data_IF_763268868357
#
_entry.id   IF_763268868357
#
_cell.length_a   1.000
_cell.length_b   1.000
_cell.length_c   1.000
_cell.angle_alpha   90.00
_cell.angle_beta   90.00
_cell.angle_gamma   90.00
#
_symmetry.space_group_name_H-M   'P 1'
#
loop_
_entity.id
_entity.type
_entity.pdbx_description
1 polymer ?
#
# COMPACT_ATOMS: atom_id res chain seq x y z
N UNK A 1 21.78 -17.39 -3.55
CA UNK A 1 20.51 -17.31 -2.64
C UNK A 1 19.24 -16.81 -2.75
N UNK A 2 18.29 -16.78 -3.08
CA UNK A 2 17.18 -16.02 -2.85
C UNK A 2 16.69 -15.65 -1.31
N UNK A 3 16.74 -14.86 -0.74
CA UNK A 3 16.61 -14.39 0.60
C UNK A 3 15.23 -14.36 0.62
N UNK A 4 14.72 -15.46 1.54
CA UNK A 4 13.35 -15.53 1.76
C UNK A 4 12.59 -14.44 2.32
N UNK A 5 11.42 -14.16 1.69
CA UNK A 5 10.68 -12.83 2.40
C UNK A 5 9.42 -13.61 3.38
N UNK A 6 9.99 -12.86 4.51
CA UNK A 6 9.16 -13.07 5.78
C UNK A 6 7.97 -12.61 5.82
N UNK A 7 7.30 -11.50 5.02
CA UNK A 7 6.37 -10.86 4.99
C UNK A 7 5.64 -11.63 3.73
N UNK A 8 4.05 -11.41 3.32
CA UNK A 8 3.66 -11.90 2.71
C UNK A 8 2.76 -10.12 2.26
N UNK A 9 3.11 -10.36 0.63
CA UNK A 9 2.31 -9.04 0.06
C UNK A 9 1.29 -9.53 -0.95
N UNK A 10 0.51 -8.49 -0.69
CA UNK A 10 -1.12 -8.48 -1.43
C UNK A 10 -0.72 -7.38 -2.19
N UNK A 11 -1.54 -7.11 -3.08
CA UNK A 11 -1.49 -6.01 -3.85
C UNK A 11 -3.33 -6.26 -4.30
N UNK A 12 -4.09 -5.30 -4.07
CA UNK A 12 -5.37 -5.43 -4.52
C UNK A 12 -5.26 -4.19 -5.36
N UNK A 13 -6.39 -4.93 -6.38
CA UNK A 13 -6.07 -3.71 -7.89
C UNK A 13 -7.70 -4.14 -8.03
N UNK A 14 -8.39 -3.05 -9.34
CA UNK A 14 -9.40 -3.18 -9.71
C UNK A 14 -9.41 -2.59 -11.07
N UNK A 15 -10.34 -3.29 -11.69
CA UNK A 15 -10.45 -2.02 -13.41
C UNK A 15 -11.13 -0.92 -13.29
N UNK A 16 -11.76 -0.57 -12.64
CA UNK A 16 -12.73 0.72 -12.63
C UNK A 16 -12.49 1.35 -11.21
N UNK A 17 -12.32 2.28 -11.22
CA UNK A 17 -12.48 3.46 -9.80
C UNK A 17 -13.43 3.04 -9.02
N UNK A 18 -13.47 3.44 -8.01
CA UNK A 18 -14.79 3.66 -7.10
C UNK A 18 -15.53 2.57 -6.83
N UNK A 19 -14.75 1.23 -6.69
CA UNK A 19 -15.95 0.07 -6.38
C UNK A 19 -15.63 -0.88 -5.39
N UNK A 20 -15.70 -0.14 -4.37
CA UNK A 20 -15.12 -0.89 -2.83
C UNK A 20 -13.58 -1.60 -2.69
N UNK A 21 -12.80 -1.20 -3.27
CA UNK A 21 -11.63 -1.88 -3.72
C UNK A 21 -10.71 -1.57 -2.33
N UNK A 22 -11.29 0.20 -1.67
CA UNK A 22 -10.43 0.26 -0.77
C UNK A 22 -11.29 -0.14 0.80
N UNK A 23 -12.37 -0.20 0.48
CA UNK A 23 -13.43 -1.07 1.61
C UNK A 23 -12.21 -2.30 1.63
N UNK A 24 -12.76 -2.94 0.96
CA UNK A 24 -11.99 -4.46 0.84
C UNK A 24 -10.61 -4.87 1.52
N UNK A 25 -9.69 -3.63 0.90
CA UNK A 25 -8.54 -3.38 1.55
C UNK A 25 -8.50 -3.35 3.14
N UNK A 26 -8.97 -1.98 3.36
CA UNK A 26 -9.03 -1.84 4.71
C UNK A 26 -9.40 -3.42 5.72
N UNK A 27 -11.23 -3.91 5.11
CA UNK A 27 -11.44 -4.73 5.90
C UNK A 27 -10.80 -5.87 5.47
N UNK A 28 -9.93 -6.53 4.48
CA UNK A 28 -9.11 -7.21 4.91
C UNK A 28 -8.05 -7.21 5.94
N UNK A 29 -7.30 -6.26 5.75
CA UNK A 29 -6.17 -6.02 7.42
C UNK A 29 -6.75 -6.22 8.36
N UNK A 30 -8.03 -5.48 8.57
CA UNK A 30 -8.67 -5.93 9.78
C UNK A 30 -9.42 -7.27 10.39
N UNK A 31 -9.62 -8.00 9.49
CA UNK A 31 -9.91 -9.66 9.68
C UNK A 31 -8.27 -9.73 10.00
N UNK A 32 -7.43 -10.19 9.33
CA UNK A 32 -6.09 -10.12 9.00
C UNK A 32 -5.48 -9.68 10.72
N UNK A 33 -5.35 -9.14 10.86
CA UNK A 33 -4.90 -8.40 12.26
C UNK A 33 -5.84 -9.17 13.38
N UNK A 34 -7.23 -9.79 13.54
CA UNK A 34 -7.92 -10.24 14.34
C UNK A 34 -7.50 -11.52 14.38
N UNK A 35 -7.07 -11.86 13.10
CA UNK A 35 -6.46 -13.77 13.21
C UNK A 35 -5.34 -13.47 13.80
N UNK A 36 -4.51 -12.80 14.44
CA UNK A 36 -3.21 -12.55 15.01
C UNK A 36 -2.25 -12.24 14.29
N UNK A 37 -2.37 -11.72 13.22
CA UNK A 37 -1.36 -11.01 11.97
C UNK A 37 -0.42 -9.61 11.96
N UNK A 38 0.62 -9.35 12.09
CA UNK A 38 0.88 -7.93 11.91
C UNK A 38 0.51 -7.56 10.73
N UNK A 39 -0.25 -6.55 10.44
CA UNK A 39 -0.70 -5.78 8.74
C UNK A 39 0.16 -4.61 8.63
N UNK A 40 0.56 -4.23 7.68
CA UNK A 40 0.37 -3.03 7.18
C UNK A 40 -0.07 -2.83 5.74
N UNK A 41 -1.07 -1.51 5.65
CA UNK A 41 -1.61 -1.25 4.67
C UNK A 41 -0.55 0.22 4.03
N UNK A 42 -0.39 -0.37 2.32
CA UNK A 42 0.42 0.56 1.77
C UNK A 42 -0.45 1.38 0.52
N UNK A 43 -1.03 2.40 0.66
CA UNK A 43 -1.78 3.09 -0.05
C UNK A 43 -0.93 3.26 -1.49
N UNK A 44 -0.97 3.08 -2.07
CA UNK A 44 -0.17 3.12 -3.53
C UNK A 44 -1.32 3.66 -4.85
N UNK A 45 -2.28 4.24 -4.43
CA UNK A 45 -3.04 4.82 -5.02
C UNK A 45 -2.51 6.67 -4.65
N UNK A 46 -1.73 6.43 -5.59
CA UNK A 46 -0.50 8.19 -5.76
C UNK A 46 -1.58 9.34 -5.82
N UNK A 47 -2.26 10.30 -5.54
CA UNK A 47 -2.68 11.04 -5.47
C UNK A 47 -4.11 11.23 -4.82
N UNK A 48 -4.84 9.94 -4.45
CA UNK A 48 -5.95 9.89 -4.01
C UNK A 48 -5.94 9.35 -2.40
N UNK A 49 -5.89 10.24 -1.64
CA UNK A 49 -5.97 9.62 -0.17
C UNK A 49 -6.51 9.03 0.39
N UNK A 50 -7.29 7.94 -0.32
CA UNK A 50 -8.34 7.42 0.08
C UNK A 50 -8.32 6.89 1.37
N UNK A 51 -7.45 5.47 2.12
CA UNK A 51 -7.39 5.28 2.90
C UNK A 51 -7.47 6.02 3.75
N UNK A 52 -6.64 7.29 4.25
CA UNK A 52 -6.82 8.05 5.40
C UNK A 52 -7.69 8.65 5.60
N UNK A 53 -9.01 9.07 4.25
CA UNK A 53 -10.30 9.36 4.83
C UNK A 53 -11.10 8.34 5.25
N UNK A 54 -10.82 7.35 5.11
CA UNK A 54 -11.68 5.99 5.55
C UNK A 54 -10.86 5.46 6.90
N UNK A 55 -9.81 5.74 7.32
CA UNK A 55 -9.96 5.25 8.98
C UNK A 55 -9.48 6.62 9.51
N UNK A 56 -9.78 7.75 9.03
CA UNK A 56 -9.85 8.86 9.86
C UNK A 56 -8.29 9.28 10.38
N UNK A 57 -7.50 8.84 9.39
CA UNK A 57 -6.22 9.19 10.14
C UNK A 57 -5.30 9.89 9.56
N UNK A 58 -4.18 10.72 9.93
CA UNK A 58 -3.81 12.10 9.52
C UNK A 58 -2.16 11.35 9.50
N UNK A 59 -1.70 11.14 9.01
CA UNK A 59 -0.17 10.57 8.99
C UNK A 59 0.65 11.89 8.50
N UNK A 60 1.66 12.06 9.76
CA UNK A 60 2.67 13.04 9.89
C UNK A 60 3.60 13.51 8.26
N UNK A 61 3.71 12.11 8.06
CA UNK A 61 4.74 12.27 6.58
C UNK A 61 3.76 11.11 5.76
N UNK A 62 4.32 10.62 4.70
CA UNK A 62 4.13 10.45 3.43
C UNK A 62 4.93 9.56 2.38
N UNK A 63 4.62 8.97 1.45
CA UNK A 63 5.68 8.02 1.10
C UNK A 63 6.80 9.01 0.30
N UNK A 64 6.34 10.16 -0.05
CA UNK A 64 6.88 11.10 -0.64
C UNK A 64 8.15 11.84 -0.14
N UNK A 65 7.86 11.61 1.73
CA UNK A 65 8.84 12.05 2.31
C UNK A 65 9.95 10.87 2.70
N UNK A 66 9.40 9.89 2.43
CA UNK A 66 10.11 8.56 2.28
C UNK A 66 11.36 8.71 1.40
N UNK A 67 10.44 9.26 -0.37
CA UNK A 67 11.69 8.80 -1.43
C UNK A 67 12.35 10.32 -1.58
N UNK A 68 11.66 11.41 -0.87
CA UNK A 68 12.04 12.36 -1.67
C UNK A 68 12.82 13.73 -0.63
N UNK A 69 12.71 13.13 0.77
CA UNK A 69 12.66 13.76 1.62
C UNK A 69 13.81 13.53 3.13
N UNK A 70 14.39 12.66 2.76
CA UNK A 70 15.30 11.66 3.76
C UNK A 70 14.37 11.50 4.93
N UNK A 71 12.98 10.79 5.09
CA UNK A 71 12.83 9.86 6.00
C UNK A 71 12.71 8.69 6.04
N UNK A 72 12.59 7.98 7.26
CA UNK A 72 12.67 6.05 7.29
C UNK A 72 11.68 6.13 6.94
N UNK A 73 11.56 4.22 7.14
CA UNK A 73 10.06 3.79 6.96
C UNK A 73 9.21 3.98 8.26
N UNK A 74 10.12 4.09 9.43
CA UNK A 74 9.38 4.03 11.05
C UNK A 74 9.25 5.64 10.92
N UNK A 75 9.48 6.77 10.45
CA UNK A 75 9.19 8.02 10.85
C UNK A 75 7.65 8.44 9.72
N UNK A 76 7.31 7.58 8.52
CA UNK A 76 6.16 7.12 7.51
C UNK A 76 4.96 6.38 7.82
N UNK A 77 5.31 5.90 8.58
CA UNK A 77 4.34 4.72 9.96
C UNK A 77 3.91 5.14 10.51
N UNK A 78 1.94 5.11 10.08
CA UNK A 78 1.04 5.47 11.47
C UNK A 78 0.50 4.16 11.45
N UNK A 79 -0.13 4.34 13.05
CA UNK A 79 -0.74 3.59 13.30
C UNK A 79 -2.29 3.70 13.43
N UNK A 80 -3.25 2.94 12.54
CA UNK A 80 -4.60 3.37 12.85
C UNK A 80 -5.62 2.25 13.62
N UNK A 81 -6.77 2.23 13.74
CA UNK A 81 -7.26 1.05 14.33
C UNK A 81 -6.51 0.30 14.63
N UNK A 82 -6.80 -0.29 15.67
CA UNK A 82 -6.28 -2.12 16.35
C UNK A 82 -5.13 -2.05 16.03
N UNK A 83 -4.08 -0.96 15.80
CA UNK A 83 -2.79 -0.92 15.99
C UNK A 83 -2.35 -1.50 14.34
N UNK A 84 -3.04 -1.71 13.11
CA UNK A 84 -2.32 -1.85 11.74
C UNK A 84 -1.65 -0.69 11.50
N UNK A 85 -0.46 -0.79 10.84
CA UNK A 85 0.00 -0.19 10.15
C UNK A 85 -0.10 0.65 8.89
N UNK A 86 0.12 2.03 9.00
CA UNK A 86 -0.41 2.42 7.44
C UNK A 86 0.99 3.87 6.87
N UNK A 87 1.03 2.87 5.24
CA UNK A 87 1.89 3.77 4.79
C UNK A 87 1.35 4.38 3.46
N UNK A 88 0.96 5.90 4.06
CA UNK A 88 0.28 7.14 2.82
C UNK A 88 1.06 7.25 1.94
N UNK A 89 0.69 7.31 0.96
CA UNK A 89 1.24 7.72 -0.65
C UNK A 89 0.78 9.02 -0.64
N UNK A 90 -0.13 10.11 0.21
CA UNK A 90 -0.52 11.24 0.15
C UNK A 90 -1.26 11.72 -0.84
N UNK A 91 -1.97 12.79 -0.79
CA UNK A 91 -3.32 13.45 -1.58
C UNK A 91 -2.93 14.60 -2.45
N UNK A 92 -2.84 14.57 -3.43
CA UNK A 92 -2.53 15.98 -4.11
C UNK A 92 -0.75 16.11 -4.85
N UNK A 93 -0.12 15.06 -4.43
CA UNK A 93 1.68 15.31 -4.31
C UNK A 93 1.96 14.54 -5.96
N UNK A 94 1.99 15.91 -7.10
CA UNK A 94 2.12 14.98 -8.19
C UNK A 94 3.41 14.23 -8.40
N UNK A 95 4.53 14.07 -7.46
CA UNK A 95 5.70 13.67 -7.62
C UNK A 95 5.53 11.96 -7.53
N UNK A 96 4.36 11.64 -6.80
CA UNK A 96 4.49 10.70 -6.26
C UNK A 96 3.39 9.59 -7.85
N UNK A 97 2.61 10.59 -8.34
CA UNK A 97 1.32 9.81 -9.27
C UNK A 97 2.75 9.79 -10.42
N UNK A 98 3.60 10.46 -10.48
CA UNK A 98 4.98 10.19 -11.76
C UNK A 98 6.01 9.63 -11.33
N UNK A 99 6.06 8.94 -10.91
CA UNK A 99 7.20 8.15 -10.53
C UNK A 99 7.56 7.47 -11.72
N UNK A 100 9.05 7.15 -12.09
CA UNK A 100 9.42 5.99 -13.15
C UNK A 100 10.13 5.08 -12.78
N UNK A 101 10.29 4.19 -13.64
CA UNK A 101 10.59 2.52 -13.61
C UNK A 101 11.49 2.34 -12.25
N UNK A 102 12.67 3.11 -12.13
CA UNK A 102 13.21 2.99 -10.83
C UNK A 102 13.19 3.90 -9.41
N UNK A 103 12.35 4.46 -9.68
CA UNK A 103 11.80 5.12 -8.17
C UNK A 103 10.55 4.16 -7.96
N UNK A 104 10.12 3.46 -8.99
CA UNK A 104 8.90 2.48 -7.93
C UNK A 104 9.77 1.21 -7.92
N UNK A 105 10.84 1.18 -8.57
CA UNK A 105 11.85 -0.22 -7.87
C UNK A 105 12.64 0.15 -6.66
N UNK A 106 13.01 1.42 -6.22
CA UNK A 106 13.80 1.96 -5.15
C UNK A 106 12.68 1.01 -4.01
N UNK A 107 11.21 2.02 -4.30
CA UNK A 107 9.92 2.12 -3.51
C UNK A 107 9.94 0.19 -2.67
N UNK A 108 9.86 -0.06 -4.22
CA UNK A 108 9.55 -1.75 -3.51
C UNK A 108 10.70 -2.61 -2.87
N UNK A 109 11.41 -1.75 -2.94
CA UNK A 109 12.63 -2.77 -1.67
C UNK A 109 13.08 -1.85 -0.62
N UNK A 110 12.74 -0.81 -0.74
CA UNK A 110 12.17 -0.04 1.07
C UNK A 110 11.11 -1.12 1.35
N UNK A 111 9.87 -1.32 1.23
CA UNK A 111 9.14 -2.01 1.50
C UNK A 111 9.56 -3.39 2.08
N UNK A 112 11.04 -3.99 1.53
CA UNK A 112 11.19 -5.51 1.41
C UNK A 112 11.68 -5.05 3.22
N UNK A 113 12.11 -3.25 4.04
CA UNK A 113 12.46 -3.68 5.15
C UNK A 113 11.57 -3.81 6.40
N UNK A 114 9.90 -3.99 6.00
CA UNK A 114 8.89 -4.14 6.36
C UNK A 114 9.02 -5.94 6.92
N UNK A 115 10.19 -6.67 6.36
CA UNK A 115 9.86 -7.85 6.56
C UNK A 115 9.95 -8.04 8.19
N UNK A 116 10.40 -7.79 8.50
CA UNK A 116 11.34 -8.23 10.16
C UNK A 116 9.78 -7.23 11.00
N UNK A 117 8.79 -6.56 10.65
CA UNK A 117 7.41 -6.00 11.50
C UNK A 117 6.52 -6.67 11.25
N UNK A 118 6.19 -6.92 10.02
CA UNK A 118 4.51 -7.55 9.06
C UNK A 118 4.86 -8.74 9.19
N UNK A 119 3.54 -9.35 9.19
CA UNK A 119 3.31 -10.53 8.44
C UNK A 119 2.65 -10.62 7.10
N UNK A 120 1.95 -9.45 7.27
CA UNK A 120 1.05 -9.35 5.49
C UNK A 120 1.28 -7.90 5.67
N UNK A 121 1.54 -7.81 4.21
CA UNK A 121 1.62 -6.25 3.55
C UNK A 121 0.77 -5.79 2.54
N UNK A 122 -0.83 -5.39 2.99
CA UNK A 122 -1.39 -5.15 1.63
C UNK A 122 -1.15 -4.13 0.78
N UNK A 123 -1.16 -3.76 -0.37
CA UNK A 123 -0.60 -2.97 -1.32
C UNK A 123 -1.90 -2.85 -2.43
N UNK A 124 -2.59 -1.46 -1.34
CA UNK A 124 -4.30 -0.92 -2.25
C UNK A 124 -3.34 0.18 -3.34
N UNK A 125 -3.73 -0.29 -4.52
CA UNK A 125 -3.34 -0.08 -6.21
C UNK A 125 -4.66 0.88 -6.40
N UNK A 126 -4.48 2.01 -7.06
CA UNK A 126 -4.92 2.97 -7.96
C UNK A 126 -5.80 2.08 -9.00
N UNK A 127 -6.66 3.15 -9.22
CA UNK A 127 -7.68 2.18 -10.42
C UNK A 127 -7.10 2.26 -11.60
N UNK A 128 -7.36 1.20 -12.39
CA UNK A 128 -6.30 1.45 -14.01
C UNK A 128 -5.29 0.82 -14.07
N UNK A 129 -4.70 0.49 -14.87
CA UNK A 129 -3.21 -0.50 -15.52
C UNK A 129 -2.50 0.86 -15.46
N UNK A 130 -1.57 1.36 -14.84
CA UNK A 130 -0.57 1.92 -14.78
C UNK A 130 0.68 1.44 -15.11
N UNK A 131 2.19 1.95 -15.23
CA UNK A 131 3.18 1.52 -15.11
C UNK A 131 3.47 0.94 -13.49
N UNK A 132 3.35 2.12 -12.78
CA UNK A 132 3.38 1.64 -11.21
C UNK A 132 2.36 0.44 -10.79
N UNK A 133 1.50 0.60 -11.25
CA UNK A 133 0.53 -0.69 -10.69
C UNK A 133 0.70 -2.07 -11.22
N UNK A 134 2.08 -2.09 -12.44
CA UNK A 134 2.55 -3.62 -12.94
C UNK A 134 3.31 -3.57 -12.15
N UNK A 135 4.40 -2.79 -12.24
CA UNK A 135 5.78 -3.46 -10.71
C UNK A 135 5.20 -3.81 -9.74
N UNK A 136 4.45 -2.80 -9.24
CA UNK A 136 3.94 -3.48 -7.49
C UNK A 136 3.39 -5.18 -7.77
N UNK A 137 2.77 -5.50 -8.92
CA UNK A 137 1.75 -6.40 -9.39
C UNK A 137 3.11 -7.46 -9.43
N UNK A 138 3.81 -7.27 -10.34
CA UNK A 138 5.24 -8.35 -10.26
C UNK A 138 6.00 -8.33 -9.28
N UNK A 139 5.85 -7.70 -8.40
CA UNK A 139 6.97 -7.84 -6.94
C UNK A 139 6.14 -8.59 -6.16
N UNK A 140 4.39 -8.34 -6.20
CA UNK A 140 3.48 -9.17 -5.44
C UNK A 140 3.55 -10.94 -5.41
N UNK A 141 3.56 -11.63 -4.37
CA UNK A 141 3.43 -12.93 -3.84
C UNK A 141 1.75 -13.28 -4.54
N UNK A 142 1.11 -12.55 -4.08
CA UNK A 142 -0.64 -12.16 -4.32
C UNK A 142 -1.42 -11.30 -5.17
N UNK A 143 -2.41 -11.30 -5.78
CA UNK A 143 -2.68 -9.93 -6.36
C UNK A 143 -4.32 -10.59 -6.57
N UNK A 144 -5.01 -9.90 -5.81
CA UNK A 144 -6.71 -9.89 -6.00
C UNK A 144 -7.61 -9.19 -6.37
N UNK A 145 -7.73 -9.25 -7.43
CA UNK A 145 -8.68 -8.54 -8.58
C UNK A 145 -10.17 -8.22 -7.65
N UNK A 146 -10.51 -6.95 -7.19
CA UNK A 146 -11.84 -6.45 -6.49
C UNK A 146 -12.47 -6.12 -8.04
N UNK A 147 -13.55 -7.20 -8.76
CA UNK A 147 -14.51 -6.39 -9.49
C UNK A 147 -16.16 -6.85 -8.88
N UNK A 148 -16.72 -5.09 -9.51
CA UNK A 148 -18.43 -5.22 -9.64
C UNK A 148 -18.96 -6.19 -10.57
N UNK A 149 -20.33 -6.79 -10.47
CA UNK A 149 -20.83 -7.12 -11.88
C UNK A 149 -21.77 -6.04 -12.37
N UNK A 150 -21.27 -6.03 -13.33
CA UNK A 150 -22.31 -5.11 -14.63
C UNK A 150 -23.25 -5.44 -14.17
N UNK A 151 -24.37 -4.52 -13.53
CA UNK A 151 -25.82 -4.49 -13.72
C UNK A 151 -26.14 -3.83 -14.72
#
# INVERSE_FOLDING_TARGET
MKKKRTARVITVTSGKGGVGKTSFSVNLAIQLHRLGKRVVVLDADFGLANIEIMLGIRPKYNLADLMFRGKSIQDVMTYGPEGIGFLSGGSGINEMANLNREQVFWLIQKMEELDKQADVIIVDTGAGIGDSVLEFVAASEEVLLVATPCL
#
